data_IF_635391034852
#
_entry.id   IF_635391034852
#
_cell.length_a   1.000
_cell.length_b   1.000
_cell.length_c   1.000
_cell.angle_alpha   90.00
_cell.angle_beta   90.00
_cell.angle_gamma   90.00
#
_symmetry.space_group_name_H-M   'P 1'
#
loop_
_entity.id
_entity.type
_entity.pdbx_description
1 polymer ?
#
# COMPACT_ATOMS: atom_id res chain seq x y z
N UNK A 1 -7.37 -7.84 16.74
CA UNK A 1 -6.36 -7.14 16.98
C UNK A 1 -6.52 -5.63 16.46
N UNK A 2 -5.66 -4.57 17.11
CA UNK A 2 -5.81 -3.09 16.69
C UNK A 2 -4.33 -2.73 16.91
N UNK A 3 -3.88 -1.78 15.98
CA UNK A 3 -2.59 -1.57 16.01
C UNK A 3 -2.53 -1.02 17.18
N UNK A 4 -0.81 -1.11 17.61
CA UNK A 4 -0.74 0.10 18.79
C UNK A 4 -0.38 1.75 18.32
N UNK A 5 -0.45 2.70 19.20
CA UNK A 5 0.00 3.99 18.83
C UNK A 5 1.70 4.39 18.94
N UNK A 6 2.15 4.77 18.38
CA UNK A 6 3.85 4.87 18.38
C UNK A 6 3.87 6.07 18.08
N UNK A 7 5.43 6.43 18.61
CA UNK A 7 5.67 7.58 17.85
C UNK A 7 6.87 7.04 17.00
N UNK A 8 7.09 8.06 15.26
CA UNK A 8 8.20 7.86 14.51
C UNK A 8 8.13 8.73 13.65
N UNK A 9 9.26 8.88 12.56
CA UNK A 9 9.02 9.76 11.47
C UNK A 9 9.50 9.00 10.13
N UNK A 10 9.00 9.29 9.10
CA UNK A 10 9.80 9.46 8.19
C UNK A 10 9.44 10.19 7.25
N UNK A 11 10.36 10.10 5.86
CA UNK A 11 10.45 11.06 5.04
C UNK A 11 11.06 10.57 3.83
N UNK A 12 10.50 11.52 2.14
CA UNK A 12 11.08 10.96 1.27
C UNK A 12 11.29 12.18 0.28
N UNK A 13 12.10 12.05 -0.35
CA UNK A 13 12.59 12.98 -1.86
C UNK A 13 12.12 12.98 -2.85
N UNK A 14 11.25 13.35 -3.08
CA UNK A 14 10.51 13.38 -4.73
C UNK A 14 11.33 14.60 -5.46
N UNK A 15 12.27 13.76 -6.69
CA UNK A 15 12.68 14.59 -7.71
C UNK A 15 11.92 14.43 -9.32
N UNK A 16 12.03 15.60 -10.10
CA UNK A 16 12.07 15.30 -11.41
C UNK A 16 12.83 14.05 -11.95
N UNK A 17 12.25 13.40 -13.01
CA UNK A 17 13.22 11.98 -14.35
C UNK A 17 14.59 12.71 -14.59
N UNK A 18 14.16 14.22 -14.78
CA UNK A 18 15.67 14.61 -15.13
C UNK A 18 16.71 15.02 -14.18
N UNK A 19 15.59 15.40 -12.92
CA UNK A 19 17.06 15.87 -11.71
C UNK A 19 17.50 14.99 -11.12
N UNK A 20 16.81 13.37 -11.20
CA UNK A 20 17.28 12.24 -10.70
C UNK A 20 18.11 11.69 -11.85
N UNK A 21 17.92 11.99 -12.93
CA UNK A 21 19.93 11.70 -13.91
C UNK A 21 20.61 12.57 -13.68
N UNK A 22 20.61 13.79 -13.76
CA UNK A 22 21.27 15.02 -13.01
C UNK A 22 22.39 14.88 -11.74
N UNK A 23 21.76 13.88 -10.78
CA UNK A 23 22.09 13.45 -9.55
C UNK A 23 22.37 11.55 -9.45
N UNK A 24 22.47 11.18 -11.02
CA UNK A 24 24.00 10.16 -11.21
C UNK A 24 23.05 8.97 -10.66
N UNK A 25 21.36 8.93 -10.18
CA UNK A 25 21.05 8.00 -9.99
C UNK A 25 20.98 6.64 -10.23
N UNK A 26 21.41 5.86 -10.38
CA UNK A 26 21.13 4.14 -11.27
C UNK A 26 20.23 3.49 -11.54
N UNK A 27 19.33 3.27 -10.33
CA UNK A 27 18.22 2.44 -9.87
C UNK A 27 16.99 3.62 -9.68
N UNK A 28 16.66 4.69 -9.97
CA UNK A 28 15.56 5.21 -9.55
C UNK A 28 14.53 4.80 -9.28
N UNK A 29 13.37 4.52 -8.42
CA UNK A 29 12.03 4.63 -7.93
C UNK A 29 11.25 5.45 -8.83
N UNK A 30 10.01 5.19 -9.41
CA UNK A 30 9.10 5.90 -9.91
C UNK A 30 7.67 5.87 -9.57
N UNK A 31 7.38 6.85 -8.87
CA UNK A 31 6.02 7.40 -8.90
C UNK A 31 4.91 7.38 -9.69
N UNK A 32 4.14 6.25 -10.11
CA UNK A 32 3.49 6.38 -11.26
C UNK A 32 2.28 6.56 -11.00
N UNK A 33 1.76 6.26 -10.09
CA UNK A 33 0.28 7.09 -9.85
C UNK A 33 0.46 7.24 -7.90
N UNK A 34 -0.46 8.32 -7.79
CA UNK A 34 -0.47 9.30 -6.25
C UNK A 34 -1.89 9.86 -6.32
N UNK A 35 -2.70 8.79 -5.86
CA UNK A 35 -4.48 9.19 -5.71
C UNK A 35 -5.07 9.60 -4.36
N UNK A 36 -5.45 10.40 -4.11
CA UNK A 36 -6.04 11.08 -2.51
C UNK A 36 -7.30 10.85 -3.48
N UNK A 37 -8.54 10.12 -2.34
CA UNK A 37 -9.90 10.54 -2.28
C UNK A 37 -10.66 10.88 -0.79
N UNK A 38 -11.39 12.27 -1.08
CA UNK A 38 -12.01 12.21 -0.16
C UNK A 38 -13.11 11.75 0.21
N UNK A 39 -13.57 11.17 1.56
CA UNK A 39 -14.89 10.99 1.63
C UNK A 39 -15.98 11.38 1.03
N UNK A 40 -17.14 11.19 0.76
CA UNK A 40 -18.41 11.43 -0.29
C UNK A 40 -19.22 10.86 0.18
N UNK A 41 -20.50 11.66 0.48
CA UNK A 41 -21.62 11.33 0.61
C UNK A 41 -22.27 9.58 -0.70
N UNK A 42 -22.98 8.84 0.06
CA UNK A 42 -23.31 7.78 -1.27
C UNK A 42 -24.06 6.98 0.02
N UNK A 43 -25.37 6.05 -0.86
CA UNK A 43 -25.88 4.99 -0.25
C UNK A 43 -25.05 3.69 0.53
N UNK A 44 -25.65 3.56 1.31
CA UNK A 44 -24.83 2.32 2.17
C UNK A 44 -24.48 1.39 1.22
N UNK A 45 -25.03 1.01 0.78
CA UNK A 45 -25.90 -0.17 -0.77
C UNK A 45 -24.74 -0.11 -2.01
N UNK A 46 -24.33 1.05 -1.89
CA UNK A 46 -23.52 1.60 -3.43
C UNK A 46 -22.35 0.49 -3.36
N UNK A 47 -22.19 0.11 -4.52
CA UNK A 47 -21.28 -0.77 -5.29
C UNK A 47 -19.41 -0.20 -5.29
N UNK A 48 -19.33 0.83 -4.74
CA UNK A 48 -18.30 2.01 -4.75
C UNK A 48 -17.97 2.92 -3.73
N UNK A 49 -17.23 2.78 -2.81
CA UNK A 49 -17.09 3.62 -1.95
C UNK A 49 -15.36 4.38 -1.72
N UNK A 50 -15.14 5.47 -1.21
CA UNK A 50 -13.93 5.99 -1.13
C UNK A 50 -12.44 4.99 -1.19
N UNK A 51 -12.33 4.01 -0.91
CA UNK A 51 -11.55 2.97 -1.21
C UNK A 51 -11.30 2.54 -2.68
N UNK A 52 -12.54 2.07 -2.85
CA UNK A 52 -12.78 1.06 -4.39
C UNK A 52 -12.31 1.97 -5.31
N UNK A 53 -12.70 3.19 -5.34
CA UNK A 53 -12.62 4.71 -6.16
C UNK A 53 -11.10 4.85 -5.94
N UNK A 54 -10.60 4.98 -4.98
CA UNK A 54 -8.83 5.45 -4.75
C UNK A 54 -8.07 4.57 -5.26
N UNK A 55 -8.25 2.92 -5.31
CA UNK A 55 -7.47 1.78 -5.94
C UNK A 55 -7.80 1.82 -7.34
N UNK A 56 -9.60 2.15 -7.91
CA UNK A 56 -9.20 1.75 -9.07
C UNK A 56 -9.06 2.58 -10.16
N UNK A 57 -8.83 3.93 -9.34
CA UNK A 57 -8.30 5.74 -10.28
C UNK A 57 -6.60 5.08 -9.92
N UNK A 58 -6.01 4.63 -9.30
CA UNK A 58 -4.46 4.65 -8.99
C UNK A 58 -4.32 3.41 -9.74
N UNK A 59 -5.05 2.19 -10.03
CA UNK A 59 -4.53 1.26 -11.12
C UNK A 59 -4.65 2.08 -12.33
N UNK A 60 -5.83 2.21 -12.91
CA UNK A 60 -6.35 3.13 -13.97
C UNK A 60 -4.72 3.81 -14.36
N UNK A 61 -4.57 4.74 -13.45
CA UNK A 61 -2.75 6.10 -14.08
C UNK A 61 -1.88 5.08 -14.23
N UNK A 62 -2.02 4.41 -13.52
CA UNK A 62 -0.66 3.54 -13.87
C UNK A 62 -0.70 2.64 -14.62
N UNK A 63 -1.41 2.29 -15.46
CA UNK A 63 -1.74 1.24 -16.54
C UNK A 63 -1.90 0.10 -15.78
N UNK A 64 -1.71 -0.18 -14.83
CA UNK A 64 -1.33 -1.62 -14.13
C UNK A 64 -2.40 -2.25 -13.34
N UNK A 65 -2.37 -3.34 -13.14
CA UNK A 65 -3.84 -4.26 -12.02
C UNK A 65 -2.72 -4.99 -11.13
N UNK A 66 -4.01 -5.77 -10.05
CA UNK A 66 -3.38 -6.38 -9.03
C UNK A 66 -2.68 -7.58 -9.58
N UNK A 67 -2.70 -8.32 -10.99
CA UNK A 67 -1.58 -9.01 -11.21
C UNK A 67 -0.22 -8.65 -11.24
N UNK A 68 -0.16 -7.45 -11.29
CA UNK A 68 1.37 -7.04 -11.70
C UNK A 68 1.78 -6.36 -10.52
N UNK A 69 1.28 -6.81 -9.44
CA UNK A 69 1.60 -6.19 -7.93
C UNK A 69 2.91 -7.30 -7.65
N UNK A 70 4.21 -7.12 -7.03
CA UNK A 70 5.06 -7.78 -6.61
C UNK A 70 5.36 -7.48 -4.41
N UNK A 71 4.66 -6.56 -4.08
CA UNK A 71 4.37 -6.60 -2.64
C UNK A 71 3.39 -5.31 -2.71
N UNK A 72 2.57 -5.11 -1.70
CA UNK A 72 1.76 -4.34 -0.88
C UNK A 72 2.05 -4.05 0.32
N UNK A 73 2.37 -2.56 0.66
CA UNK A 73 2.45 -2.05 1.83
C UNK A 73 0.86 -1.33 2.18
N UNK A 74 -0.21 -1.96 3.05
CA UNK A 74 -1.48 -1.76 3.47
C UNK A 74 -1.58 -0.89 4.89
N UNK A 75 -2.72 -0.06 4.97
CA UNK A 75 -2.97 -0.06 6.10
C UNK A 75 -3.86 -0.73 7.33
N UNK A 76 -2.99 -1.55 7.52
CA UNK A 76 -3.66 -2.64 8.67
C UNK A 76 -3.96 -2.49 9.97
N UNK A 77 -4.76 -1.19 10.11
CA UNK A 77 -5.40 -0.61 11.32
C UNK A 77 -5.70 -1.96 12.25
N UNK A 78 -6.34 -2.94 11.83
CA UNK A 78 -6.87 -3.74 12.64
C UNK A 78 -6.35 -5.12 11.44
N UNK A 79 -6.83 -6.47 12.31
CA UNK A 79 -6.45 -7.27 11.58
C UNK A 79 -7.70 -7.72 10.27
N UNK A 80 -8.97 -7.18 10.70
CA UNK A 80 -10.63 -7.19 9.99
C UNK A 80 -9.44 -6.23 8.63
N UNK A 81 -9.63 -5.16 9.13
CA UNK A 81 -8.70 -4.13 7.97
C UNK A 81 -8.36 -4.69 6.74
N UNK A 82 -6.89 -5.52 7.32
CA UNK A 82 -6.20 -6.19 5.96
C UNK A 82 -6.96 -7.00 5.69
N UNK A 83 -7.86 -8.15 6.01
CA UNK A 83 -8.44 -8.67 4.91
C UNK A 83 -9.71 -8.14 4.00
N UNK A 84 -10.41 -7.32 4.80
CA UNK A 84 -10.72 -6.45 3.55
C UNK A 84 -10.53 -5.87 2.35
N UNK A 85 -9.52 -5.30 2.97
CA UNK A 85 -8.63 -4.46 1.79
C UNK A 85 -7.83 -5.89 1.07
N UNK A 86 -7.83 -7.26 0.68
CA UNK A 86 -6.95 -8.13 0.03
C UNK A 86 -8.44 -7.72 -1.01
N UNK A 87 -9.68 -7.92 -0.73
CA UNK A 87 -10.86 -7.92 -1.79
C UNK A 87 -10.91 -6.24 -2.59
N UNK A 88 -10.74 -5.33 -1.83
CA UNK A 88 -10.45 -3.89 -2.05
C UNK A 88 -9.67 -3.50 -3.59
N UNK A 89 -7.97 -4.55 -3.37
CA UNK A 89 -7.09 -4.22 -3.94
C UNK A 89 -7.32 -5.39 -4.90
N UNK A 90 -8.35 -6.22 -4.94
CA UNK A 90 -8.35 -7.42 -6.03
C UNK A 90 -7.50 -8.53 -6.28
N UNK A 91 -6.64 -8.49 -4.83
CA UNK A 91 -5.82 -9.74 -4.32
C UNK A 91 -6.86 -11.06 -4.47
N UNK A 92 -7.86 -11.06 -4.08
CA UNK A 92 -8.75 -12.18 -3.93
C UNK A 92 -10.31 -11.59 -3.93
N UNK A 93 -11.52 -12.80 -4.44
CA UNK A 93 -12.77 -12.19 -4.01
C UNK A 93 -12.56 -12.17 -2.68
N UNK A 94 -14.06 -11.19 -2.15
CA UNK A 94 -14.36 -11.59 -0.48
C UNK A 94 -14.28 -12.71 0.11
N UNK A 95 -14.55 -14.00 -0.80
CA UNK A 95 -14.99 -15.52 -0.06
C UNK A 95 -13.32 -16.07 0.05
N UNK A 96 -12.50 -15.83 -0.60
CA UNK A 96 -11.24 -16.15 -0.90
C UNK A 96 -10.05 -15.36 0.13
N UNK A 97 -10.31 -14.11 0.88
CA UNK A 97 -9.68 -13.26 1.78
C UNK A 97 -9.09 -14.27 2.62
N UNK A 98 -9.72 -15.17 3.36
CA UNK A 98 -9.34 -15.84 4.29
C UNK A 98 -8.29 -17.17 3.68
N UNK A 99 -8.73 -17.34 3.05
CA UNK A 99 -7.91 -18.81 2.02
C UNK A 99 -6.39 -17.96 1.92
N UNK A 100 -6.67 -17.18 0.81
CA UNK A 100 -5.35 -16.15 1.08
C UNK A 100 -4.14 -15.90 1.92
N UNK A 101 -4.99 -15.31 2.88
CA UNK A 101 -3.71 -15.46 4.41
C UNK A 101 -3.66 -16.86 4.59
N UNK A 102 -4.50 -17.85 4.97
CA UNK A 102 -3.99 -18.78 5.44
C UNK A 102 -3.01 -19.83 4.55
N UNK A 103 -3.02 -19.54 3.58
CA UNK A 103 -1.86 -20.70 2.26
C UNK A 103 -0.45 -19.93 2.26
N UNK A 104 -0.27 -18.92 2.89
CA UNK A 104 1.01 -17.77 3.36
C UNK A 104 1.08 -17.28 1.73
N UNK A 105 0.28 -17.15 1.06
CA UNK A 105 0.22 -16.43 -0.04
C UNK A 105 0.93 -15.03 0.19
N UNK A 106 0.60 -14.48 1.56
CA UNK A 106 0.41 -12.75 1.60
C UNK A 106 2.03 -12.67 2.45
N UNK A 107 2.63 -13.74 3.08
CA UNK A 107 3.79 -13.83 3.58
C UNK A 107 5.19 -13.34 2.64
N UNK A 108 5.79 -13.18 3.37
CA UNK A 108 7.16 -13.25 2.57
C UNK A 108 7.31 -14.52 2.05
N UNK A 109 7.66 -14.65 0.92
CA UNK A 109 8.77 -15.14 0.30
C UNK A 109 7.09 -16.01 -0.89
N UNK A 110 6.09 -15.86 -0.42
CA UNK A 110 4.35 -15.87 -0.84
C UNK A 110 4.30 -15.23 -2.54
N UNK A 111 3.48 -15.75 -2.99
CA UNK A 111 2.98 -14.90 -4.20
C UNK A 111 2.69 -13.56 -4.21
N UNK A 112 2.39 -12.83 -3.10
CA UNK A 112 1.55 -11.03 -3.23
C UNK A 112 2.08 -10.82 -1.70
N UNK A 113 3.59 -10.76 -1.45
CA UNK A 113 3.64 -10.36 -0.03
C UNK A 113 2.74 -8.79 0.62
N UNK A 114 2.41 -8.83 1.77
CA UNK A 114 1.49 -7.86 2.09
C UNK A 114 2.46 -7.51 3.38
N UNK A 115 2.40 -6.08 3.93
CA UNK A 115 2.95 -5.78 5.05
C UNK A 115 4.21 -6.56 5.10
N UNK A 116 4.97 -5.95 4.59
CA UNK A 116 6.46 -7.33 4.86
C UNK A 116 7.41 -6.62 5.63
N UNK A 117 7.01 -5.13 6.38
CA UNK A 117 7.79 -4.02 7.23
C UNK A 117 7.11 -4.11 8.35
N UNK A 118 6.16 -5.59 8.75
CA UNK A 118 5.51 -5.40 9.75
C UNK A 118 4.15 -5.08 9.97
N UNK A 119 3.75 -4.51 9.07
CA UNK A 119 2.45 -3.49 9.01
C UNK A 119 2.31 -2.59 10.35
N UNK A 120 1.11 -1.97 10.40
CA UNK A 120 0.74 -0.91 11.59
C UNK A 120 0.66 -1.94 12.55
N UNK A 121 0.48 -3.47 12.94
CA UNK A 121 -0.14 -3.83 13.92
C UNK A 121 0.92 -4.20 14.01
N UNK A 122 2.35 -4.43 13.95
CA UNK A 122 3.19 -4.87 14.44
C UNK A 122 4.33 -3.72 14.85
N UNK A 123 4.58 -2.78 13.99
CA UNK A 123 5.70 -1.69 13.92
C UNK A 123 4.83 -0.69 14.51
N UNK A 124 3.32 -0.55 14.80
CA UNK A 124 2.66 0.57 15.55
C UNK A 124 2.57 1.85 14.39
N UNK A 125 1.42 2.13 15.05
CA UNK A 125 1.34 3.41 14.10
C UNK A 125 1.46 4.82 14.54
N UNK A 126 2.94 5.14 13.79
CA UNK A 126 3.15 6.29 14.05
C UNK A 126 2.13 7.56 13.12
N UNK A 127 0.68 8.02 13.00
CA UNK A 127 -0.25 8.63 12.53
C UNK A 127 0.29 9.52 10.91
N UNK A 128 1.01 10.36 11.70
CA UNK A 128 1.78 11.80 10.77
C UNK A 128 2.78 10.65 9.47
N UNK A 129 3.58 9.98 10.16
CA UNK A 129 4.50 9.11 9.10
C UNK A 129 4.29 7.94 8.66
N UNK A 130 3.16 6.98 8.83
CA UNK A 130 2.76 5.77 8.31
C UNK A 130 2.67 5.97 6.77
N UNK A 131 2.08 6.43 5.93
CA UNK A 131 2.14 6.79 4.55
C UNK A 131 3.44 6.87 4.04
N UNK A 132 4.55 7.62 4.30
CA UNK A 132 5.75 8.09 4.23
C UNK A 132 6.66 6.93 4.37
N UNK A 133 6.97 6.00 5.40
CA UNK A 133 7.16 4.55 6.05
C UNK A 133 6.34 3.63 5.25
N UNK A 134 5.75 3.38 4.83
CA UNK A 134 5.02 2.56 4.06
C UNK A 134 5.75 2.71 2.19
N UNK A 135 5.76 4.51 1.73
CA UNK A 135 6.69 4.10 0.40
C UNK A 135 8.34 4.15 0.63
N UNK A 136 8.86 4.34 1.56
CA UNK A 136 10.09 4.13 2.39
C UNK A 136 10.19 2.67 2.26
N UNK A 137 9.32 1.55 2.65
CA UNK A 137 9.53 0.14 2.44
C UNK A 137 9.30 -0.04 0.90
N UNK A 138 8.57 0.42 0.31
CA UNK A 138 8.38 -0.17 -1.13
C UNK A 138 9.14 0.16 -1.74
N UNK A 139 9.76 1.87 -1.39
CA UNK A 139 11.33 1.71 -2.15
C UNK A 139 12.50 1.13 -1.90
N UNK A 140 12.97 0.84 -1.31
CA UNK A 140 13.56 -0.23 -0.65
C UNK A 140 14.10 -1.11 -0.78
N UNK A 141 12.36 -2.30 -0.88
CA UNK A 141 12.12 -3.31 -1.56
C UNK A 141 12.57 -3.13 -3.10
N UNK A 142 12.20 -2.42 -3.86
CA UNK A 142 12.29 -1.86 -5.34
C UNK A 142 13.44 -1.66 -5.88
N UNK A 143 14.62 -1.17 -4.79
CA UNK A 143 16.34 -1.03 -5.02
C UNK A 143 16.49 -2.40 -4.09
N UNK A 144 15.78 -3.42 -3.98
CA UNK A 144 17.04 -4.55 -3.61
C UNK A 144 17.55 -4.15 -2.39
N UNK A 145 17.04 -3.25 -1.39
CA UNK A 145 18.08 -3.14 -0.13
C UNK A 145 17.09 -3.41 0.89
N UNK A 146 16.18 -4.00 0.94
CA UNK A 146 15.45 -4.39 2.08
C UNK A 146 15.89 -4.93 3.27
N UNK A 147 17.21 -6.06 2.62
CA UNK A 147 18.08 -6.91 3.56
C UNK A 147 16.95 -8.07 3.90
N UNK A 148 16.58 -8.76 5.15
CA UNK A 148 15.99 -9.88 5.59
C UNK A 148 14.56 -10.07 4.99
N UNK A 149 14.09 -8.91 4.62
CA UNK A 149 13.03 -8.64 4.38
C UNK A 149 12.71 -8.48 2.90
N UNK A 150 13.87 -8.78 2.19
CA UNK A 150 14.12 -8.36 0.67
C UNK A 150 12.65 -9.42 -0.07
N UNK A 151 11.58 -8.67 -0.86
CA UNK A 151 10.98 -9.75 -1.63
C UNK A 151 11.88 -9.49 -2.89
N UNK A 152 11.67 -10.90 -3.61
CA UNK A 152 12.66 -11.45 -4.13
C UNK A 152 12.12 -11.04 -5.83
N UNK A 153 13.06 -10.02 -6.76
CA UNK A 153 12.15 -9.80 -7.78
C UNK A 153 11.09 -8.36 -7.90
N UNK A 154 11.21 -7.39 -6.70
CA UNK A 154 9.96 -6.45 -6.91
C UNK A 154 10.71 -5.49 -7.53
N UNK A 155 9.67 -5.05 -8.61
CA UNK A 155 9.26 -4.67 -9.51
C UNK A 155 8.28 -3.49 -9.31
N UNK A 156 7.20 -3.73 -9.08
CA UNK A 156 6.04 -3.05 -8.56
C UNK A 156 5.38 -3.31 -7.45
N UNK A 157 5.65 -2.31 -6.47
CA UNK A 157 5.10 -1.68 -5.03
C UNK A 157 3.48 -1.28 -4.99
N UNK A 158 2.72 -1.12 -4.01
CA UNK A 158 1.25 -0.59 -3.90
C UNK A 158 1.18 -0.27 -2.71
N UNK A 159 1.44 1.01 -1.99
CA UNK A 159 1.11 1.53 -0.82
C UNK A 159 -0.51 2.02 -0.71
N UNK A 160 -0.93 1.54 0.09
CA UNK A 160 -2.74 2.52 0.54
C UNK A 160 -2.68 2.46 1.71
N UNK A 161 -3.12 3.47 1.76
CA UNK A 161 -3.37 4.43 3.56
C UNK A 161 -4.43 5.62 3.42
N UNK A 162 -5.29 4.81 4.81
CA UNK A 162 -6.30 5.25 5.56
C UNK A 162 -5.98 6.43 6.07
N UNK A 163 -6.78 7.73 5.94
CA UNK A 163 -6.67 8.41 7.18
C UNK A 163 -8.30 9.01 7.86
N UNK A 164 -8.50 9.09 9.21
CA UNK A 164 -9.47 9.59 9.67
C UNK A 164 -10.65 8.15 9.53
N UNK A 165 -11.58 8.90 10.14
CA UNK A 165 -12.77 8.17 9.99
C UNK A 165 -14.25 8.94 9.63
N UNK A 166 -15.21 8.96 8.89
CA UNK A 166 -16.41 9.41 8.87
C UNK A 166 -17.68 8.38 8.45
N UNK A 167 -19.00 8.49 9.79
CA UNK A 167 -19.23 7.16 9.33
C UNK A 167 -18.81 6.02 9.89
N UNK A 168 -18.88 5.07 8.66
CA UNK A 168 -18.53 3.73 9.00
C UNK A 168 -17.43 3.28 8.04
N UNK A 169 -16.77 4.47 7.54
CA UNK A 169 -15.53 4.50 6.43
C UNK A 169 -14.45 5.46 6.41
N UNK A 170 -13.36 5.39 5.89
CA UNK A 170 -12.23 6.32 5.46
C UNK A 170 -12.05 7.57 5.46
N UNK A 171 -12.43 8.89 6.15
CA UNK A 171 -12.41 10.09 5.57
C UNK A 171 -11.68 10.44 4.29
N UNK A 172 -10.55 9.81 4.46
CA UNK A 172 -9.60 10.50 2.92
C UNK A 172 -8.50 8.73 2.60
N UNK A 173 -8.25 8.28 1.54
CA UNK A 173 -7.58 7.12 1.12
C UNK A 173 -6.73 7.77 0.24
N UNK A 174 -5.66 7.31 0.75
CA UNK A 174 -4.41 7.26 -0.56
C UNK A 174 -3.97 6.45 -0.76
N UNK A 175 -3.97 6.27 -2.38
CA UNK A 175 -3.14 4.73 -2.98
C UNK A 175 -1.93 5.47 -3.74
N UNK A 176 -0.38 4.79 -3.56
CA UNK A 176 0.71 4.88 -4.12
C UNK A 176 1.13 3.96 -5.32
N UNK A 177 1.25 3.63 -6.66
CA UNK A 177 2.16 2.87 -7.06
C UNK A 177 3.61 3.51 -7.62
N UNK A 178 4.47 2.43 -7.30
CA UNK A 178 5.59 2.82 -7.38
C UNK A 178 6.32 1.79 -8.29
N UNK A 179 7.31 1.95 -9.37
CA UNK A 179 8.12 0.92 -10.15
C UNK A 179 9.28 1.36 -10.11
N UNK A 180 10.18 -0.03 -10.64
CA UNK A 180 11.75 0.00 -10.74
C UNK A 180 11.56 -0.32 -12.41
#
# INVERSE_FOLDING_TARGET
>A
MVCPLADGGAAAIVVSERKARQLGMHKPVRLVSSVVQSYFDHPADAPDNVTSLCIAQAYHDAGLGPQDLSLVELHDSSSITELLTYDHLGLATPEDCIELLRSGATQLGGRIPVNVSGGLLRKGHPVGATGLAQIFEITRQLQGRAGDRQVAGARVGLCHNGGGSIRAEVAAMNVNILVR
#
